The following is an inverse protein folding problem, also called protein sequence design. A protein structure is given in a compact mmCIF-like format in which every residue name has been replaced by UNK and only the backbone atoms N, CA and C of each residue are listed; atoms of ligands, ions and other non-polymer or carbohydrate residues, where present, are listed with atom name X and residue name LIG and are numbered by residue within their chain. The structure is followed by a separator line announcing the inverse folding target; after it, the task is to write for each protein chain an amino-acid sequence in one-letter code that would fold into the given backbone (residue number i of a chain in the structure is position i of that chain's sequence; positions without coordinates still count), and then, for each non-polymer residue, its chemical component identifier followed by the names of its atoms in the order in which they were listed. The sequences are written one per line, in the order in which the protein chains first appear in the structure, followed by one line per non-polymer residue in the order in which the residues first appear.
data_IF_613520614378
#
_entry.id   IF_613520614378
#
_cell.length_a   1.000
_cell.length_b   1.000
_cell.length_c   1.000
_cell.angle_alpha   90.00
_cell.angle_beta   90.00
_cell.angle_gamma   90.00
#
_symmetry.space_group_name_H-M   'P 1'
#
loop_
_entity.id
_entity.type
_entity.pdbx_description
1 polymer ?
#
# COMPACT_ATOMS: atom_id res chain seq x y z
N UNK A 1 -19.36 3.22 -10.42
CA UNK A 1 -17.52 3.82 -11.09
C UNK A 1 -16.85 4.10 -9.70
N UNK A 2 -16.03 2.98 -9.76
CA UNK A 2 -14.82 3.17 -7.94
C UNK A 2 -13.99 4.54 -8.47
N UNK A 3 -14.33 5.37 -7.16
CA UNK A 3 -13.66 6.60 -7.09
C UNK A 3 -12.34 6.51 -6.82
N UNK A 4 -11.72 7.39 -6.13
CA UNK A 4 -10.26 7.36 -6.06
C UNK A 4 -10.17 7.16 -4.95
N UNK A 5 -11.14 7.74 -3.97
CA UNK A 5 -11.39 7.90 -2.85
C UNK A 5 -11.85 6.48 -2.10
N UNK A 6 -12.42 5.48 -2.84
CA UNK A 6 -13.12 4.42 -2.52
C UNK A 6 -12.44 3.09 -2.75
N UNK A 7 -11.54 3.44 -3.19
CA UNK A 7 -10.23 2.62 -3.66
C UNK A 7 -9.20 2.77 -2.34
N UNK A 8 -8.96 4.15 -2.08
CA UNK A 8 -8.04 4.38 -0.77
C UNK A 8 -8.82 3.59 0.30
N UNK A 9 -9.80 4.03 0.27
CA UNK A 9 -10.55 3.56 1.72
C UNK A 9 -10.63 2.06 1.65
N UNK A 10 -10.80 1.35 0.78
CA UNK A 10 -10.83 -0.61 0.80
C UNK A 10 -9.58 -0.81 1.13
N UNK A 11 -8.45 0.05 0.19
CA UNK A 11 -6.85 -0.69 0.09
C UNK A 11 -6.39 -0.20 2.08
N UNK A 12 -7.36 1.05 2.69
CA UNK A 12 -7.02 1.46 3.94
C UNK A 12 -7.48 -0.52 4.75
N UNK A 13 -8.13 -0.53 4.37
CA UNK A 13 -9.17 -1.42 5.07
C UNK A 13 -8.27 -3.10 5.10
N UNK A 14 -7.87 -3.49 4.00
CA UNK A 14 -7.14 -4.35 3.59
C UNK A 14 -5.69 -4.45 4.51
N UNK A 15 -4.97 -3.05 3.95
CA UNK A 15 -3.73 -2.62 4.87
C UNK A 15 -3.96 -3.08 6.33
N UNK A 16 -5.53 -2.75 7.81
CA UNK A 16 -5.15 -3.29 8.59
C UNK A 16 -5.52 -4.19 8.80
N UNK A 17 -6.00 -5.21 7.81
CA UNK A 17 -6.52 -6.37 7.76
C UNK A 17 -5.05 -7.67 7.42
N UNK A 18 -4.03 -7.31 7.03
CA UNK A 18 -2.71 -7.27 6.62
C UNK A 18 -1.90 -8.41 8.09
N UNK A 19 -2.13 -9.50 7.89
CA UNK A 19 -1.15 -10.40 8.74
C UNK A 19 0.20 -9.65 8.91
N UNK A 20 1.00 -10.12 9.83
CA UNK A 20 2.50 -10.13 9.69
C UNK A 20 3.12 -10.70 8.71
N UNK A 21 2.39 -12.25 8.34
CA UNK A 21 3.10 -12.80 7.21
C UNK A 21 2.44 -12.71 5.98
N UNK A 22 1.43 -11.69 5.31
CA UNK A 22 0.81 -11.37 4.61
C UNK A 22 1.47 -10.59 3.65
N UNK A 23 1.23 -10.67 2.44
CA UNK A 23 1.76 -9.56 1.89
C UNK A 23 0.70 -8.22 0.25
N UNK A 24 0.21 -7.10 0.26
CA UNK A 24 -0.31 -7.11 -0.64
C UNK A 24 -0.01 -6.95 -2.19
N UNK A 25 0.45 -6.97 -3.09
CA UNK A 25 0.81 -6.40 -4.31
C UNK A 25 -0.45 -5.69 -4.91
N UNK A 26 0.34 -4.52 -5.59
CA UNK A 26 -1.09 -3.26 -6.02
C UNK A 26 -0.03 -3.45 -7.41
N UNK A 27 -0.52 -3.46 -8.49
CA UNK A 27 0.25 -3.07 -10.03
C UNK A 27 0.03 -1.82 -9.95
N UNK A 28 1.31 -1.13 -10.86
CA UNK A 28 1.95 0.20 -10.81
C UNK A 28 0.37 0.88 -11.93
N UNK A 29 -0.43 0.71 -12.23
CA UNK A 29 -1.62 1.21 -12.98
C UNK A 29 -2.53 1.74 -12.12
N UNK A 30 -2.35 0.94 -10.65
CA UNK A 30 -3.40 1.06 -9.67
C UNK A 30 -2.33 2.08 -8.26
N UNK A 31 -1.61 2.57 -8.74
CA UNK A 31 -0.57 2.95 -7.55
C UNK A 31 -0.68 4.03 -8.35
N UNK A 32 -0.64 4.58 -9.34
CA UNK A 32 -0.98 5.82 -10.15
C UNK A 32 -2.39 6.52 -10.19
N UNK A 33 -3.10 5.60 -10.53
CA UNK A 33 -4.59 6.03 -10.11
C UNK A 33 -4.98 6.44 -8.79
N UNK A 34 -4.26 6.00 -7.68
CA UNK A 34 -4.82 6.05 -6.30
C UNK A 34 -4.08 7.06 -6.15
N UNK A 35 -2.47 7.37 -6.04
CA UNK A 35 -1.32 7.96 -5.63
C UNK A 35 -0.78 9.51 -5.92
N UNK A 36 -1.29 9.49 -7.40
CA UNK A 36 -1.15 10.84 -8.23
C UNK A 36 -0.34 10.42 -9.58
N UNK A 37 -0.73 11.74 -10.22
CA UNK A 37 -0.46 11.76 -11.96
C UNK A 37 0.84 11.13 -12.22
N UNK A 38 1.65 11.18 -11.83
CA UNK A 38 2.93 10.24 -12.39
C UNK A 38 3.65 9.49 -11.64
N UNK A 39 4.31 8.26 -11.86
CA UNK A 39 4.91 7.23 -11.00
C UNK A 39 5.84 7.60 -9.73
N UNK A 40 6.75 8.63 -9.73
CA UNK A 40 7.63 9.02 -8.69
C UNK A 40 6.66 9.69 -7.64
N UNK A 41 5.52 10.37 -7.94
CA UNK A 41 4.96 10.61 -7.00
C UNK A 41 3.94 9.97 -6.28
N UNK A 42 3.24 8.84 -7.23
CA UNK A 42 2.46 7.93 -6.85
C UNK A 42 3.24 7.00 -6.07
N UNK A 43 4.76 6.64 -6.10
CA UNK A 43 5.47 5.87 -5.19
C UNK A 43 5.33 5.93 -3.64
N UNK A 44 5.55 7.81 -3.89
CA UNK A 44 6.09 8.33 -2.98
C UNK A 44 5.00 8.22 -2.05
N UNK A 45 3.91 8.85 -2.12
CA UNK A 45 2.48 8.86 -2.10
C UNK A 45 2.11 7.34 -1.32
N UNK A 46 2.39 6.09 -1.80
CA UNK A 46 2.08 5.33 -1.61
C UNK A 46 2.93 4.44 -0.35
N UNK A 47 4.68 5.18 -0.24
CA UNK A 47 4.89 4.88 1.12
C UNK A 47 4.82 5.75 2.24
N UNK A 48 3.84 6.89 2.27
CA UNK A 48 3.48 7.57 2.92
C UNK A 48 2.10 6.88 3.92
N UNK A 49 1.57 6.49 3.02
CA UNK A 49 0.14 5.84 3.06
C UNK A 49 0.18 4.73 3.82
N UNK A 50 1.48 3.63 3.00
CA UNK A 50 1.85 2.38 4.14
C UNK A 50 2.12 2.38 5.62
N UNK A 51 3.34 3.77 5.76
CA UNK A 51 3.51 3.98 6.79
C UNK A 51 2.83 4.34 7.85
N UNK A 52 1.17 5.63 7.12
CA UNK A 52 0.25 5.54 8.05
C UNK A 52 -0.67 4.55 8.99
N UNK A 53 -0.26 3.42 8.00
CA UNK A 53 -1.28 2.00 7.88
C UNK A 53 -0.39 0.78 8.92
N UNK A 54 0.86 1.47 9.62
CA UNK A 54 2.00 0.20 10.16
C UNK A 54 2.26 -0.70 9.09
N UNK A 55 2.14 -0.01 8.12
CA UNK A 55 2.67 -1.44 7.02
C UNK A 55 4.57 -0.30 6.08
N UNK A 56 5.64 -1.50 5.84
CA UNK A 56 6.26 -0.54 4.58
C UNK A 56 5.35 -0.93 2.75
N UNK A 57 5.77 -0.07 2.27
CA UNK A 57 5.53 -0.04 0.95
C UNK A 57 7.42 -0.17 0.34
N UNK A 58 7.38 -1.20 -0.51
CA UNK A 58 8.18 -1.63 -1.62
C UNK A 58 7.81 -1.93 -3.12
N UNK A 59 8.74 -0.41 -3.99
CA UNK A 59 8.40 -0.69 -5.68
C UNK A 59 9.38 -1.54 -5.99
N UNK A 60 8.46 -2.72 -7.26
CA UNK A 60 9.45 -3.61 -7.73
C UNK A 60 9.35 -3.08 -9.39
N UNK A 61 10.09 -2.17 -9.67
CA UNK A 61 10.20 -1.44 -10.81
C UNK A 61 10.72 -2.58 -12.36
N UNK A 62 11.18 -4.10 -11.87
CA UNK A 62 11.05 -4.58 -12.90
C UNK A 62 9.85 -5.00 -13.15
N UNK A 63 9.25 -5.62 -12.16
CA UNK A 63 7.79 -6.31 -12.25
C UNK A 63 6.44 -5.49 -12.34
N UNK A 64 6.70 -3.88 -11.80
CA UNK A 64 5.87 -2.92 -12.19
C UNK A 64 4.80 -3.14 -10.50
N UNK A 65 5.33 -3.76 -9.84
CA UNK A 65 4.65 -4.22 -8.68
C UNK A 65 4.89 -2.87 -7.44
N UNK A 66 3.42 -2.20 -6.95
CA UNK A 66 4.23 -2.00 -5.64
C UNK A 66 4.14 -3.36 -4.64
N UNK A 67 4.35 -3.59 -3.45
CA UNK A 67 4.33 -4.67 -2.38
C UNK A 67 4.20 -3.63 -1.07
N UNK A 68 2.92 -4.33 -0.38
CA UNK A 68 2.72 -3.53 0.97
C UNK A 68 3.11 -4.72 1.83
N UNK A 69 3.72 -4.83 3.38
CA UNK A 69 4.05 -6.04 3.96
C UNK A 69 3.87 -5.44 5.14
N UNK A 70 3.32 -6.10 6.18
CA UNK A 70 2.91 -5.42 7.90
C UNK A 70 4.57 -5.53 8.44
N UNK A 71 4.81 -4.48 9.03
CA UNK A 71 6.34 -3.54 9.16
C UNK A 71 6.95 -4.39 10.39
N UNK A 72 5.83 -5.07 11.59
CA UNK A 72 6.31 -5.27 12.41
C UNK A 72 5.15 -6.12 13.16
N UNK A 73 5.47 -7.46 14.13
CA UNK A 73 3.83 -7.87 14.25
C UNK A 73 3.09 -7.38 15.51
N UNK A 74 1.94 -8.28 15.17
CA UNK A 74 1.04 -7.87 15.99
C UNK A 74 1.58 -8.38 17.44
N UNK A 75 2.52 -7.53 18.19
CA UNK A 75 3.05 -8.38 19.53
C UNK A 75 3.64 -7.35 20.38
N UNK A 76 2.77 -6.75 21.22
CA UNK A 76 3.04 -5.55 22.10
C UNK A 76 1.98 -5.70 22.75
N UNK A 77 1.26 -6.64 23.56
CA UNK A 77 0.53 -6.92 24.77
C UNK A 77 1.58 -7.16 25.63
N UNK A 78 2.24 -6.54 26.33
CA UNK A 78 2.77 -6.83 27.53
C UNK A 78 1.84 -6.82 28.62
#
# INVERSE_FOLDING_TARGET
METRDDYLLRLATVLDEIAADEKLTIRDRYIERAFGETRAIAIAEAEVFARAHGCTFRYNRVKNLGEFTRSYPAGGRA
#
